data_IF_302828850665
#
_entry.id   IF_302828850665
#
_cell.length_a   1.000
_cell.length_b   1.000
_cell.length_c   1.000
_cell.angle_alpha   90.00
_cell.angle_beta   90.00
_cell.angle_gamma   90.00
#
_symmetry.space_group_name_H-M   'P 1'
#
loop_
_entity.id
_entity.type
_entity.pdbx_description
1 polymer ?
#
# COMPACT_ATOMS: atom_id res chain seq x y z
N UNK A 1 -50.36 -43.25 26.68
CA UNK A 1 -50.59 -43.49 25.10
C UNK A 1 -50.13 -41.85 24.38
N UNK A 2 -48.62 -41.59 24.39
CA UNK A 2 -48.14 -42.33 23.53
C UNK A 2 -46.15 -41.80 23.38
N UNK A 3 -45.42 -42.48 23.49
CA UNK A 3 -44.00 -42.69 23.02
C UNK A 3 -43.66 -43.12 21.85
N UNK A 4 -43.49 -42.61 21.26
CA UNK A 4 -42.58 -42.86 19.92
C UNK A 4 -41.19 -43.57 20.10
N UNK A 5 -41.49 -44.89 19.71
CA UNK A 5 -40.13 -45.62 19.52
C UNK A 5 -39.36 -45.61 19.00
N UNK A 6 -37.76 -45.37 19.01
CA UNK A 6 -37.01 -45.37 17.87
C UNK A 6 -36.11 -46.79 17.40
N UNK A 7 -36.70 -47.05 16.31
CA UNK A 7 -36.30 -48.38 15.28
C UNK A 7 -35.27 -48.18 14.78
N UNK A 8 -33.84 -48.26 15.34
CA UNK A 8 -32.70 -49.08 14.97
C UNK A 8 -32.63 -49.94 14.06
N UNK A 9 -32.17 -49.38 12.76
CA UNK A 9 -32.20 -51.03 11.78
C UNK A 9 -30.70 -50.54 11.46
N UNK A 10 -30.00 -51.72 12.27
CA UNK A 10 -28.28 -51.61 11.80
C UNK A 10 -28.45 -52.26 10.54
N UNK A 11 -27.92 -51.10 9.52
CA UNK A 11 -27.63 -51.58 8.13
C UNK A 11 -26.22 -51.95 7.89
N UNK A 12 -25.14 -52.89 7.88
CA UNK A 12 -23.78 -53.12 7.84
C UNK A 12 -22.96 -53.01 6.56
N UNK A 13 -22.56 -51.78 6.46
CA UNK A 13 -21.81 -52.02 5.37
C UNK A 13 -20.60 -52.47 6.12
N UNK A 14 -19.94 -53.44 5.30
CA UNK A 14 -18.70 -53.80 5.13
C UNK A 14 -17.49 -52.89 4.62
N UNK A 15 -16.87 -52.32 5.53
CA UNK A 15 -15.92 -51.50 5.06
C UNK A 15 -14.80 -52.15 4.78
N UNK A 16 -14.66 -52.37 3.49
CA UNK A 16 -13.39 -53.29 2.67
C UNK A 16 -11.93 -52.40 3.21
N UNK A 17 -11.53 -52.44 4.61
CA UNK A 17 -10.47 -51.65 4.91
C UNK A 17 -9.10 -52.53 3.70
N UNK A 18 -9.00 -51.63 2.86
CA UNK A 18 -8.39 -51.41 1.80
C UNK A 18 -6.84 -50.17 2.29
N UNK A 19 -6.89 -49.94 4.06
CA UNK A 19 -5.72 -49.39 4.33
C UNK A 19 -4.47 -50.16 3.20
N UNK A 20 -4.27 -49.29 2.46
CA UNK A 20 -2.70 -49.21 1.79
C UNK A 20 -1.65 -48.89 2.58
N UNK A 21 -1.11 -50.13 2.95
CA UNK A 21 -0.07 -49.78 4.25
C UNK A 21 0.88 -49.29 3.59
N UNK A 22 0.90 -47.90 3.13
CA UNK A 22 2.46 -47.08 2.92
C UNK A 22 3.48 -47.15 3.78
N UNK A 23 4.07 -47.88 2.78
CA UNK A 23 5.87 -48.96 2.95
C UNK A 23 6.16 -47.50 3.51
N UNK A 24 7.00 -48.06 4.73
CA UNK A 24 7.87 -46.88 5.41
C UNK A 24 9.05 -47.17 4.66
N UNK A 25 9.91 -46.31 3.94
CA UNK A 25 10.88 -47.08 2.86
C UNK A 25 12.55 -47.36 3.76
N UNK A 26 12.48 -48.23 4.41
CA UNK A 26 13.64 -48.95 5.10
C UNK A 26 14.98 -48.82 4.38
N UNK A 27 15.78 -47.59 5.06
CA UNK A 27 17.73 -47.62 4.04
C UNK A 27 18.03 -48.68 3.22
N UNK A 28 17.63 -49.96 3.40
CA UNK A 28 17.83 -51.13 2.95
C UNK A 28 17.13 -50.59 1.05
N UNK A 29 16.39 -50.19 0.62
CA UNK A 29 15.78 -49.60 -0.40
C UNK A 29 15.53 -47.92 -0.88
N UNK A 30 16.83 -47.53 -0.37
CA UNK A 30 17.24 -46.14 -1.15
C UNK A 30 17.66 -46.51 -2.37
N UNK A 31 16.59 -44.83 -3.29
CA UNK A 31 16.63 -44.78 -4.58
C UNK A 31 18.32 -43.73 -4.75
N UNK A 32 18.56 -44.03 -6.18
CA UNK A 32 19.86 -43.68 -6.66
C UNK A 32 19.95 -41.44 -6.29
N UNK A 33 19.01 -41.36 -6.54
CA UNK A 33 18.24 -39.88 -6.19
C UNK A 33 17.87 -39.31 -4.81
N UNK A 34 18.16 -40.35 -3.62
CA UNK A 34 17.82 -40.01 -2.42
C UNK A 34 19.44 -39.54 -1.74
N UNK A 35 18.83 -38.13 -1.22
CA UNK A 35 19.79 -37.75 -0.53
C UNK A 35 20.44 -38.32 0.60
N UNK A 36 19.91 -39.23 1.28
CA UNK A 36 20.04 -40.03 2.42
C UNK A 36 21.58 -41.24 1.85
N UNK A 37 21.49 -42.16 0.77
CA UNK A 37 21.93 -43.11 0.61
C UNK A 37 23.59 -42.25 0.78
N UNK A 38 24.30 -41.70 0.49
CA UNK A 38 25.77 -40.72 -0.03
C UNK A 38 26.22 -41.10 1.47
N UNK A 39 25.11 -40.58 2.57
CA UNK A 39 25.51 -40.82 4.08
C UNK A 39 25.16 -42.15 4.68
N UNK A 40 24.11 -42.91 4.52
CA UNK A 40 24.40 -44.00 4.56
C UNK A 40 25.29 -44.97 4.47
N UNK A 41 25.79 -45.15 3.16
CA UNK A 41 26.84 -45.69 2.60
C UNK A 41 28.12 -45.63 3.60
N UNK A 42 28.37 -44.20 3.68
CA UNK A 42 29.71 -43.94 4.18
C UNK A 42 29.25 -44.27 5.61
N UNK A 43 28.47 -44.14 6.73
CA UNK A 43 27.81 -44.39 7.75
C UNK A 43 28.27 -45.95 8.13
N UNK A 44 27.71 -46.87 7.07
CA UNK A 44 28.10 -48.46 7.04
C UNK A 44 29.55 -49.08 6.92
N UNK A 45 30.11 -47.82 5.96
CA UNK A 45 31.44 -48.55 5.68
C UNK A 45 31.89 -47.37 5.34
N UNK A 46 33.06 -47.04 6.75
CA UNK A 46 33.64 -45.25 6.81
C UNK A 46 34.96 -45.64 6.06
N UNK A 47 35.50 -46.58 5.84
CA UNK A 47 37.30 -47.06 4.91
C UNK A 47 36.75 -46.75 3.62
N UNK A 48 35.97 -46.35 3.37
CA UNK A 48 35.39 -45.93 1.47
C UNK A 48 36.16 -44.65 1.42
N UNK A 49 36.45 -45.25 -0.58
CA UNK A 49 36.52 -43.39 -1.27
C UNK A 49 35.51 -42.83 -1.25
N UNK A 50 35.11 -41.70 0.10
CA UNK A 50 34.00 -40.87 -0.14
C UNK A 50 34.87 -39.19 0.21
N UNK A 51 34.01 -38.59 -0.39
CA UNK A 51 33.92 -36.95 -0.59
C UNK A 51 33.82 -36.15 0.97
N UNK A 52 35.49 -35.43 1.07
CA UNK A 52 35.28 -35.14 2.50
C UNK A 52 34.26 -34.16 3.07
N UNK A 53 33.15 -33.44 2.35
CA UNK A 53 31.99 -33.05 3.03
C UNK A 53 30.95 -34.25 3.27
N UNK A 54 31.25 -34.99 2.54
CA UNK A 54 30.28 -36.03 3.20
C UNK A 54 30.50 -36.65 4.75
N UNK A 55 31.83 -36.21 5.01
CA UNK A 55 32.52 -37.35 6.08
C UNK A 55 31.92 -36.16 7.26
N UNK A 56 32.50 -34.79 7.00
CA UNK A 56 32.28 -34.07 8.05
C UNK A 56 30.55 -33.83 7.91
N UNK A 57 29.41 -33.95 7.35
CA UNK A 57 28.26 -34.04 7.32
C UNK A 57 27.89 -35.32 8.25
N UNK A 58 28.37 -36.55 7.74
CA UNK A 58 28.35 -37.99 8.79
C UNK A 58 28.47 -37.40 10.24
N UNK A 59 29.14 -36.41 10.25
CA UNK A 59 28.90 -36.30 11.89
C UNK A 59 27.83 -36.09 13.17
N UNK A 60 26.93 -35.31 12.12
CA UNK A 60 25.71 -34.86 12.69
C UNK A 60 24.84 -35.82 12.67
N UNK A 61 24.64 -37.80 12.09
CA UNK A 61 23.85 -38.41 11.83
C UNK A 61 24.37 -39.40 12.19
N UNK A 62 23.11 -40.50 12.45
CA UNK A 62 23.56 -41.97 13.40
C UNK A 62 22.32 -42.32 12.68
N UNK A 63 23.05 -44.02 12.40
CA UNK A 63 22.11 -45.20 12.18
C UNK A 63 21.39 -45.57 13.41
N UNK A 64 19.93 -45.86 13.31
CA UNK A 64 19.58 -46.36 14.57
C UNK A 64 18.64 -47.22 14.07
N UNK A 65 18.65 -49.09 14.26
CA UNK A 65 17.79 -50.17 13.24
C UNK A 65 18.00 -49.39 12.07
N UNK A 66 17.00 -49.34 11.37
CA UNK A 66 17.07 -49.15 10.17
C UNK A 66 16.67 -47.74 9.45
N UNK A 67 16.71 -46.89 10.22
CA UNK A 67 16.50 -45.43 9.81
C UNK A 67 17.82 -44.50 10.41
N UNK A 68 17.82 -43.47 9.07
CA UNK A 68 19.01 -42.27 8.81
C UNK A 68 18.21 -41.15 10.39
N UNK A 69 19.17 -41.17 11.36
CA UNK A 69 18.69 -39.90 12.55
C UNK A 69 19.44 -38.39 12.56
N UNK A 70 18.91 -37.39 12.24
CA UNK A 70 20.38 -36.38 12.16
C UNK A 70 20.03 -36.12 13.76
N UNK A 71 21.04 -35.52 14.42
CA UNK A 71 21.65 -35.16 15.75
C UNK A 71 21.67 -34.00 15.76
N UNK A 72 20.70 -33.22 16.68
CA UNK A 72 20.89 -32.00 17.11
C UNK A 72 22.31 -31.64 17.88
N UNK A 73 22.71 -30.11 17.90
CA UNK A 73 23.28 -29.78 18.60
C UNK A 73 23.02 -30.00 19.96
N UNK A 74 21.51 -29.83 20.51
CA UNK A 74 21.37 -30.66 21.93
C UNK A 74 21.14 -31.86 22.41
N UNK A 75 21.26 -32.70 21.50
CA UNK A 75 21.34 -34.08 21.72
C UNK A 75 20.43 -34.92 21.17
N UNK A 76 19.09 -34.06 20.43
CA UNK A 76 18.08 -34.58 20.02
C UNK A 76 18.17 -35.26 18.60
N UNK A 77 17.84 -36.60 18.59
CA UNK A 77 17.40 -37.16 17.05
C UNK A 77 16.10 -36.86 16.34
N UNK A 78 16.01 -36.51 15.24
CA UNK A 78 15.29 -36.47 14.28
C UNK A 78 15.23 -37.32 12.64
N UNK A 79 13.87 -38.10 12.80
CA UNK A 79 14.14 -38.92 11.18
C UNK A 79 14.43 -38.54 10.51
N UNK A 80 15.56 -39.26 9.51
CA UNK A 80 15.50 -38.51 8.05
C UNK A 80 14.36 -38.39 7.22
N UNK A 81 13.64 -37.69 6.15
CA UNK A 81 12.72 -38.12 5.55
C UNK A 81 13.14 -38.63 4.11
N UNK A 82 12.70 -39.06 3.52
CA UNK A 82 12.67 -39.32 1.93
C UNK A 82 12.37 -38.16 1.80
N UNK A 83 12.31 -37.68 0.00
CA UNK A 83 11.42 -36.77 -0.63
C UNK A 83 9.76 -37.09 -0.75
N UNK A 84 9.68 -38.51 -0.72
CA UNK A 84 8.21 -38.55 -0.76
C UNK A 84 7.21 -38.61 0.62
N UNK A 85 8.54 -38.96 1.78
CA UNK A 85 7.86 -38.71 2.82
C UNK A 85 7.79 -36.99 3.95
N UNK A 86 9.26 -36.59 3.09
CA UNK A 86 8.51 -34.94 3.18
C UNK A 86 7.67 -34.67 2.55
N UNK A 87 7.55 -34.67 1.55
CA UNK A 87 5.70 -34.16 0.92
C UNK A 87 4.83 -34.42 1.36
N UNK A 88 4.65 -35.72 1.89
CA UNK A 88 3.24 -36.21 2.91
C UNK A 88 3.73 -34.95 4.26
N UNK A 89 4.38 -35.16 4.70
CA UNK A 89 4.43 -34.56 6.08
C UNK A 89 4.67 -32.88 6.37
N UNK A 90 4.54 -32.60 5.53
CA UNK A 90 4.43 -31.07 4.75
C UNK A 90 3.15 -30.83 4.48
N UNK A 91 2.27 -31.69 3.56
CA UNK A 91 1.16 -31.85 3.22
C UNK A 91 -0.16 -31.87 5.05
N UNK A 92 0.31 -33.01 5.16
CA UNK A 92 -0.37 -33.22 7.14
C UNK A 92 -0.53 -31.89 7.65
N UNK A 93 0.73 -31.45 7.95
CA UNK A 93 1.06 -30.26 8.80
C UNK A 93 0.88 -28.71 8.24
N UNK A 94 0.25 -28.47 6.68
CA UNK A 94 0.08 -27.52 6.08
C UNK A 94 -1.91 -27.49 5.90
N UNK A 95 -2.18 -28.49 5.68
CA UNK A 95 -3.64 -29.03 4.71
C UNK A 95 -4.50 -30.19 5.63
N UNK A 96 -3.36 -31.21 6.15
CA UNK A 96 -4.36 -32.25 7.01
C UNK A 96 -4.87 -31.44 8.25
N UNK A 97 -5.41 -32.84 9.45
CA UNK A 97 -6.42 -32.95 10.12
C UNK A 97 -5.53 -31.72 11.54
N UNK A 98 -4.59 -31.23 11.48
CA UNK A 98 -4.21 -30.52 12.37
C UNK A 98 -3.64 -29.05 11.73
N UNK A 99 -3.71 -29.13 10.67
CA UNK A 99 -3.11 -28.32 9.40
C UNK A 99 -3.93 -26.77 9.82
N UNK A 100 -3.91 -25.86 9.48
CA UNK A 100 -4.39 -24.54 9.51
C UNK A 100 -3.88 -23.13 8.70
N UNK A 101 -3.31 -23.99 7.40
CA UNK A 101 -2.69 -23.26 5.71
C UNK A 101 -1.45 -22.27 6.49
N UNK A 102 -0.38 -23.08 7.13
CA UNK A 102 0.47 -22.90 7.78
C UNK A 102 1.52 -22.53 7.05
N UNK A 103 2.15 -21.04 7.45
CA UNK A 103 3.10 -20.38 6.85
C UNK A 103 4.85 -21.17 6.78
N UNK A 104 5.40 -21.63 6.11
CA UNK A 104 6.57 -22.27 6.06
C UNK A 104 7.57 -22.28 7.13
N UNK A 105 7.65 -21.23 8.07
CA UNK A 105 8.39 -20.88 8.97
C UNK A 105 7.76 -21.86 10.16
N UNK A 106 6.13 -21.37 10.42
CA UNK A 106 5.60 -22.57 11.28
C UNK A 106 5.70 -24.20 11.11
N UNK A 107 5.37 -24.33 9.85
CA UNK A 107 5.38 -25.64 9.56
C UNK A 107 6.90 -26.31 10.00
N UNK A 108 8.02 -25.49 9.22
CA UNK A 108 9.23 -26.33 10.00
C UNK A 108 9.59 -26.33 11.38
N UNK A 109 8.87 -25.23 12.02
CA UNK A 109 8.69 -25.66 13.27
C UNK A 109 8.33 -26.38 13.75
N UNK A 110 7.17 -27.06 13.25
CA UNK A 110 6.34 -27.67 13.59
C UNK A 110 6.92 -29.19 13.62
N UNK A 111 7.32 -29.66 12.22
CA UNK A 111 7.92 -30.62 11.87
C UNK A 111 9.34 -30.99 12.78
N UNK A 112 10.23 -30.22 13.12
CA UNK A 112 11.15 -30.22 13.92
C UNK A 112 10.62 -30.88 15.29
N UNK A 113 9.57 -30.44 15.85
CA UNK A 113 9.22 -30.80 17.52
C UNK A 113 8.62 -32.07 17.54
N UNK A 114 7.74 -32.94 16.11
CA UNK A 114 7.54 -33.96 15.96
C UNK A 114 8.77 -34.83 15.37
N UNK A 115 9.97 -33.93 15.00
CA UNK A 115 11.49 -35.23 15.29
C UNK A 115 11.29 -35.87 13.89
N UNK A 116 11.06 -34.72 12.90
CA UNK A 116 12.04 -35.02 11.25
C UNK A 116 12.56 -34.16 10.86
N UNK A 117 12.70 -34.69 9.68
CA UNK A 117 14.59 -33.55 9.19
C UNK A 117 14.59 -33.67 7.88
N UNK A 118 14.77 -33.03 6.91
CA UNK A 118 15.55 -33.17 6.14
C UNK A 118 16.32 -31.70 5.49
N UNK A 119 16.81 -32.01 4.57
CA UNK A 119 18.18 -30.60 4.39
C UNK A 119 17.28 -29.54 4.19
N UNK A 120 16.52 -29.31 3.11
CA UNK A 120 15.81 -28.63 1.88
C UNK A 120 14.17 -28.41 3.29
N UNK A 121 13.92 -28.53 4.43
CA UNK A 121 12.50 -28.63 4.37
C UNK A 121 12.23 -27.09 5.30
N UNK A 122 12.80 -26.07 5.02
CA UNK A 122 12.99 -24.51 5.29
C UNK A 122 12.29 -24.09 3.76
N UNK A 123 12.90 -24.41 2.61
CA UNK A 123 12.55 -24.04 1.30
C UNK A 123 11.36 -24.75 0.92
N UNK A 124 11.56 -25.91 1.11
CA UNK A 124 10.01 -26.51 0.85
C UNK A 124 8.95 -26.31 1.43
N UNK A 125 9.20 -26.42 2.98
CA UNK A 125 7.63 -25.76 3.55
C UNK A 125 7.16 -24.56 3.14
N UNK A 126 8.14 -23.48 2.75
CA UNK A 126 7.57 -21.89 1.93
C UNK A 126 7.19 -22.32 0.36
N UNK A 127 7.83 -23.33 -0.31
CA UNK A 127 7.51 -23.17 -1.61
C UNK A 127 6.00 -23.64 -1.61
N UNK A 128 6.03 -25.09 -0.79
CA UNK A 128 4.88 -26.13 -0.83
C UNK A 128 3.32 -24.87 -0.36
N UNK A 129 3.68 -23.98 0.88
CA UNK A 129 2.59 -22.90 0.83
C UNK A 129 2.38 -22.03 -0.25
N UNK A 130 2.84 -21.52 -0.65
CA UNK A 130 3.38 -20.82 -2.04
C UNK A 130 2.50 -21.13 -3.10
N UNK A 131 2.48 -22.60 -3.49
CA UNK A 131 1.99 -23.36 -4.09
C UNK A 131 0.35 -23.54 -4.11
N UNK A 132 0.09 -24.04 -2.73
CA UNK A 132 -0.80 -24.32 -1.92
C UNK A 132 -2.11 -22.95 -2.72
N UNK A 133 -3.04 -24.24 -3.64
CA UNK A 133 -4.04 -23.17 -4.57
C UNK A 133 -5.05 -22.09 -3.24
N UNK A 134 -5.79 -22.98 -2.26
CA UNK A 134 -6.58 -22.50 -1.38
C UNK A 134 -5.51 -21.00 -0.47
N UNK A 135 -4.28 -21.04 -0.05
CA UNK A 135 -4.09 -20.51 -0.06
C UNK A 135 -4.24 -19.32 -0.77
N UNK A 136 -3.58 -19.45 -1.86
CA UNK A 136 -3.66 -18.39 -3.08
C UNK A 136 -5.10 -17.90 -3.43
N UNK A 137 -6.11 -18.40 -3.13
CA UNK A 137 -7.62 -18.31 -3.79
C UNK A 137 -7.95 -17.28 -2.45
N UNK A 138 -7.80 -17.48 -1.30
CA UNK A 138 -8.06 -16.90 -0.32
C UNK A 138 -7.19 -15.20 0.10
N UNK A 139 -5.93 -15.47 -0.50
CA UNK A 139 -5.12 -14.63 0.42
C UNK A 139 -5.31 -12.92 0.09
N UNK A 140 -5.62 -12.20 0.90
CA UNK A 140 -5.62 -11.02 0.95
C UNK A 140 -5.05 -9.98 -0.11
N UNK A 141 -5.89 -9.30 -0.46
CA UNK A 141 -5.78 -8.15 -1.67
C UNK A 141 -4.61 -7.23 -1.34
N UNK A 142 -3.61 -6.99 -2.12
CA UNK A 142 -2.17 -6.20 -1.20
C UNK A 142 -2.84 -5.20 -2.09
N UNK A 143 -3.42 -3.96 -1.51
CA UNK A 143 -3.17 -2.57 -1.91
C UNK A 143 -1.97 -1.86 -2.08
N UNK A 144 -0.83 -2.47 -2.70
CA UNK A 144 0.54 -1.83 -3.08
C UNK A 144 0.25 -1.30 -4.07
N UNK A 145 0.51 0.24 -4.23
CA UNK A 145 0.76 1.08 -5.23
C UNK A 145 1.76 0.78 -6.38
N UNK A 146 1.15 0.42 -7.59
CA UNK A 146 1.40 -0.18 -8.65
C UNK A 146 2.70 0.49 -9.58
N UNK A 147 2.80 1.83 -9.01
CA UNK A 147 3.72 3.26 -9.74
C UNK A 147 4.86 4.03 -8.53
N UNK A 148 5.92 4.41 -9.23
CA UNK A 148 6.69 5.45 -7.96
C UNK A 148 5.60 6.54 -7.84
N UNK A 149 6.08 7.23 -6.68
CA UNK A 149 5.20 8.56 -6.18
C UNK A 149 6.23 9.51 -7.59
N UNK A 150 5.53 10.27 -8.12
CA UNK A 150 6.56 11.36 -8.93
C UNK A 150 6.51 12.74 -8.23
N UNK A 151 7.47 13.16 -7.57
CA UNK A 151 7.28 14.48 -7.07
C UNK A 151 6.86 15.30 -7.59
N UNK A 152 5.78 16.39 -7.22
CA UNK A 152 5.81 17.51 -8.18
C UNK A 152 6.33 18.49 -6.84
N UNK A 153 7.21 19.38 -7.41
CA UNK A 153 8.22 20.61 -6.55
C UNK A 153 8.15 21.58 -7.84
N UNK A 154 7.39 22.31 -7.57
CA UNK A 154 7.29 23.98 -7.99
C UNK A 154 8.04 24.62 -7.35
N UNK A 155 9.10 25.65 -7.75
CA UNK A 155 10.01 26.12 -6.93
C UNK A 155 9.67 27.53 -6.72
N UNK A 156 8.78 28.42 -7.42
CA UNK A 156 7.79 29.68 -7.73
C UNK A 156 6.53 29.56 -6.24
N UNK A 157 6.42 30.73 -5.68
CA UNK A 157 5.15 31.16 -5.25
C UNK A 157 4.12 31.13 -6.15
N UNK A 158 3.13 30.36 -5.91
CA UNK A 158 1.79 30.23 -6.69
C UNK A 158 1.75 30.11 -7.71
N UNK A 159 3.19 29.63 -8.66
CA UNK A 159 2.55 28.74 -9.74
C UNK A 159 2.49 27.24 -9.88
N UNK A 160 1.79 26.50 -8.30
CA UNK A 160 0.91 25.63 -8.63
C UNK A 160 0.47 25.31 -7.50
N UNK A 161 -1.09 25.38 -7.89
CA UNK A 161 -2.11 24.79 -6.72
C UNK A 161 -2.86 23.96 -7.07
N UNK A 162 -3.14 23.48 -5.50
CA UNK A 162 -4.26 22.08 -5.45
C UNK A 162 -5.29 22.56 -5.03
N UNK A 163 -6.52 22.13 -5.64
CA UNK A 163 -7.80 22.48 -5.52
C UNK A 163 -8.59 20.96 -4.79
N UNK A 164 -9.69 21.07 -4.11
CA UNK A 164 -10.39 20.48 -3.52
C UNK A 164 -11.66 20.86 -2.73
N UNK A 165 -12.76 20.26 -2.96
CA UNK A 165 -13.91 20.44 -1.95
C UNK A 165 -14.37 19.60 -0.66
N UNK A 166 -14.35 20.64 0.52
CA UNK A 166 -14.96 19.75 1.64
C UNK A 166 -16.57 19.62 1.41
N UNK A 167 -16.83 18.31 1.76
CA UNK A 167 -18.23 18.05 1.59
C UNK A 167 -19.53 18.40 2.77
N UNK A 168 -20.44 17.79 2.21
CA UNK A 168 -21.12 18.67 3.01
C UNK A 168 -21.43 18.65 4.81
N UNK A 169 -21.09 19.85 5.20
CA UNK A 169 -21.05 20.19 6.35
C UNK A 169 -22.58 20.20 6.79
N UNK A 170 -22.91 19.39 8.10
CA UNK A 170 -24.11 19.36 8.69
C UNK A 170 -23.51 19.67 10.52
N UNK A 171 -24.47 20.78 11.13
CA UNK A 171 -25.30 21.87 9.93
C UNK A 171 -25.33 22.94 9.39
N UNK A 172 -26.11 23.22 8.40
CA UNK A 172 -25.27 24.30 7.41
C UNK A 172 -25.45 25.62 8.27
N UNK A 173 -24.27 26.62 7.84
CA UNK A 173 -23.87 27.64 8.69
C UNK A 173 -25.44 28.17 8.60
N UNK A 174 -25.07 29.73 9.07
CA UNK A 174 -25.97 30.63 9.00
C UNK A 174 -26.46 30.80 7.91
N UNK A 175 -25.66 31.40 6.93
CA UNK A 175 -26.06 31.90 5.22
C UNK A 175 -26.61 30.21 4.68
N UNK A 176 -26.71 29.11 5.36
CA UNK A 176 -27.45 28.16 4.22
C UNK A 176 -25.45 27.41 3.73
N UNK A 177 -25.12 27.94 3.80
CA UNK A 177 -23.59 27.08 2.91
C UNK A 177 -23.61 26.25 3.89
N UNK A 178 -23.04 25.09 3.17
CA UNK A 178 -22.32 23.53 3.34
C UNK A 178 -21.37 23.31 3.00
N UNK A 179 -21.24 23.87 2.43
CA UNK A 179 -19.43 23.09 1.56
C UNK A 179 -18.33 24.17 1.45
N UNK A 180 -17.38 23.69 1.45
CA UNK A 180 -16.04 24.81 1.14
C UNK A 180 -14.92 23.73 0.39
N UNK A 181 -15.12 25.13 -0.78
CA UNK A 181 -13.78 24.85 -1.78
C UNK A 181 -12.45 25.72 -1.19
N UNK A 182 -11.23 24.56 -0.78
CA UNK A 182 -9.62 24.66 -0.58
C UNK A 182 -9.37 24.68 -1.86
N UNK A 183 -8.41 26.08 -1.69
CA UNK A 183 -7.03 26.22 -2.51
C UNK A 183 -5.84 25.81 -1.90
N UNK A 184 -4.66 25.23 -2.21
CA UNK A 184 -3.33 25.58 -1.36
C UNK A 184 -2.20 25.18 -2.90
N UNK A 185 -1.53 26.83 -2.54
CA UNK A 185 0.06 26.65 -3.02
C UNK A 185 0.65 25.85 -2.87
N UNK A 186 1.65 24.82 -3.96
CA UNK A 186 2.45 24.85 -3.51
C UNK A 186 3.72 24.51 -2.96
N UNK A 187 3.99 26.04 -3.27
CA UNK A 187 5.45 26.29 -2.51
C UNK A 187 5.40 27.23 -0.75
N UNK A 188 4.31 28.39 -1.11
CA UNK A 188 3.79 29.09 -0.21
C UNK A 188 3.51 28.16 1.20
N UNK A 189 2.73 27.11 0.77
CA UNK A 189 1.56 26.03 1.55
C UNK A 189 0.33 27.87 1.44
N UNK A 190 -0.02 28.76 1.19
CA UNK A 190 -0.94 29.61 1.52
C UNK A 190 -2.32 28.41 0.99
N UNK A 191 -3.24 29.19 1.79
CA UNK A 191 -4.15 28.54 1.98
C UNK A 191 -5.59 29.46 1.19
N UNK A 192 -6.16 29.14 0.44
CA UNK A 192 -7.49 30.31 0.10
C UNK A 192 -8.77 28.85 -0.23
N UNK A 193 -9.42 29.64 1.11
CA UNK A 193 -10.78 28.63 0.85
C UNK A 193 -12.07 29.88 1.18
N UNK A 194 -13.37 29.14 0.32
CA UNK A 194 -15.09 30.21 0.41
C UNK A 194 -15.56 29.15 1.08
N UNK A 195 -16.91 29.42 1.67
CA UNK A 195 -18.04 28.57 1.46
C UNK A 195 -19.06 28.98 0.72
N UNK A 196 -19.35 28.09 0.59
CA UNK A 196 -20.49 27.46 -0.61
C UNK A 196 -21.99 26.83 -0.24
N UNK A 197 -23.06 27.24 -1.25
CA UNK A 197 -24.14 26.81 -0.63
C UNK A 197 -24.61 25.49 -1.19
N UNK A 198 -23.94 25.42 -2.60
CA UNK A 198 -24.05 24.24 -3.18
C UNK A 198 -22.67 24.60 -4.32
N UNK A 199 -22.47 23.58 -5.00
CA UNK A 199 -21.00 23.30 -5.81
C UNK A 199 -21.64 23.08 -7.34
N UNK A 200 -20.83 24.03 -8.03
CA UNK A 200 -21.19 24.01 -9.60
C UNK A 200 -19.72 24.80 -10.02
N UNK A 201 -20.09 24.74 -11.57
CA UNK A 201 -18.69 24.90 -12.33
C UNK A 201 -18.36 26.40 -12.07
N UNK A 202 -19.61 27.07 -11.94
CA UNK A 202 -19.23 28.66 -11.89
C UNK A 202 -18.26 28.91 -10.49
N UNK A 203 -18.79 28.53 -9.75
CA UNK A 203 -18.47 28.95 -8.40
C UNK A 203 -16.97 28.17 -8.30
N UNK A 204 -16.50 27.24 -8.77
CA UNK A 204 -14.94 26.84 -8.95
C UNK A 204 -14.12 28.12 -9.74
N UNK A 205 -14.97 28.40 -11.34
CA UNK A 205 -14.34 29.21 -11.65
C UNK A 205 -13.93 30.33 -10.80
N UNK A 206 -15.17 31.12 -10.61
CA UNK A 206 -15.17 32.31 -9.94
C UNK A 206 -14.07 32.22 -8.62
N UNK A 207 -13.87 31.50 -8.05
CA UNK A 207 -12.90 31.27 -7.01
C UNK A 207 -11.58 30.86 -7.87
N UNK A 208 -11.35 30.58 -8.97
CA UNK A 208 -10.24 30.61 -9.10
C UNK A 208 -9.96 31.63 -9.85
N UNK A 209 -10.77 32.66 -10.92
CA UNK A 209 -10.65 34.13 -10.86
C UNK A 209 -10.48 35.05 -10.03
N UNK A 210 -11.13 35.48 -8.53
CA UNK A 210 -11.24 36.15 -7.61
C UNK A 210 -10.16 36.06 -6.70
N UNK A 211 -9.65 34.66 -6.40
CA UNK A 211 -9.20 34.34 -5.42
C UNK A 211 -7.82 33.20 -5.32
N UNK A 212 -7.62 32.98 -6.48
CA UNK A 212 -5.94 32.92 -7.22
C UNK A 212 -5.44 33.54 -8.42
N UNK A 213 -6.20 33.99 -9.26
CA UNK A 213 -5.70 35.09 -10.60
C UNK A 213 -5.91 36.67 -10.26
N UNK A 214 -6.96 36.87 -9.94
CA UNK A 214 -6.85 38.58 -9.23
C UNK A 214 -5.97 38.69 -8.37
N UNK A 215 -5.38 37.68 -7.41
CA UNK A 215 -4.78 38.05 -6.53
C UNK A 215 -2.98 37.73 -5.96
N UNK A 216 -2.98 36.49 -7.32
CA UNK A 216 -1.58 35.95 -6.93
C UNK A 216 -0.97 35.87 -8.24
N UNK A 217 -1.85 35.92 -9.67
CA UNK A 217 -1.52 36.17 -10.54
C UNK A 217 -1.51 34.58 -11.56
N UNK A 218 -1.83 34.51 -12.87
CA UNK A 218 -2.31 33.30 -13.73
C UNK A 218 -1.22 32.41 -13.01
N UNK A 219 -1.57 31.17 -12.26
CA UNK A 219 -0.82 29.99 -11.99
C UNK A 219 -0.51 29.29 -13.56
N UNK A 220 0.65 28.03 -13.35
CA UNK A 220 1.40 27.65 -14.28
C UNK A 220 0.43 26.38 -14.48
N UNK A 221 0.03 25.84 -12.85
CA UNK A 221 -0.91 24.34 -12.92
C UNK A 221 -1.80 24.62 -12.08
N UNK A 222 -3.16 23.85 -12.29
CA UNK A 222 -4.15 23.50 -10.87
C UNK A 222 -4.56 22.43 -11.15
N UNK A 223 -3.90 21.41 -9.93
CA UNK A 223 -4.74 19.90 -9.76
C UNK A 223 -5.59 19.92 -9.02
N UNK A 224 -6.59 18.95 -9.88
CA UNK A 224 -7.69 19.06 -8.86
C UNK A 224 -7.94 17.57 -8.83
N UNK A 225 -8.68 17.02 -8.03
CA UNK A 225 -9.30 15.45 -8.51
C UNK A 225 -10.12 15.44 -9.14
N UNK A 226 -11.05 13.99 -9.70
CA UNK A 226 -11.89 13.94 -10.84
C UNK A 226 -13.62 14.24 -10.77
N UNK A 227 -13.51 14.61 -9.86
CA UNK A 227 -14.87 15.46 -9.32
C UNK A 227 -15.84 15.86 -10.73
N UNK A 228 -16.53 16.10 -11.24
CA UNK A 228 -17.08 16.36 -12.68
C UNK A 228 -17.23 17.78 -12.38
N UNK A 229 -17.48 18.43 -11.24
CA UNK A 229 -17.09 19.97 -10.99
C UNK A 229 -16.10 20.57 -11.78
N UNK A 230 -14.98 19.97 -11.23
CA UNK A 230 -13.60 20.28 -11.60
C UNK A 230 -13.47 19.93 -13.51
N UNK A 231 -13.53 18.69 -13.72
CA UNK A 231 -13.44 18.29 -14.87
C UNK A 231 -14.33 19.02 -16.33
N UNK A 232 -15.63 19.68 -16.21
CA UNK A 232 -16.59 19.84 -17.00
C UNK A 232 -15.53 21.30 -17.97
N UNK A 233 -16.63 20.97 -19.01
CA UNK A 233 -16.14 21.47 -19.77
C UNK A 233 -15.68 22.77 -20.37
N UNK A 234 -16.98 23.65 -19.78
CA UNK A 234 -16.64 25.07 -18.90
C UNK A 234 -15.47 25.64 -18.26
N UNK A 235 -14.44 24.33 -17.26
CA UNK A 235 -13.42 24.48 -16.51
C UNK A 235 -12.45 24.41 -17.92
N UNK A 236 -12.16 23.36 -18.53
CA UNK A 236 -11.31 23.13 -19.84
C UNK A 236 -10.64 24.12 -20.60
N UNK A 237 -12.45 24.74 -20.78
CA UNK A 237 -12.25 26.27 -22.01
C UNK A 237 -11.64 27.31 -21.18
N UNK A 238 -11.99 27.45 -19.76
CA UNK A 238 -11.65 28.50 -19.25
C UNK A 238 -10.01 28.44 -18.61
N UNK A 239 -9.30 27.35 -18.45
CA UNK A 239 -8.18 27.34 -18.45
C UNK A 239 -7.50 27.66 -19.79
N UNK A 240 -8.05 26.88 -21.12
CA UNK A 240 -7.02 26.99 -22.27
C UNK A 240 -7.24 28.65 -21.97
N UNK A 241 -8.14 29.40 -22.06
CA UNK A 241 -8.21 30.51 -22.81
C UNK A 241 -7.35 31.71 -21.51
N UNK A 242 -7.45 31.31 -20.22
CA UNK A 242 -6.61 31.78 -19.31
C UNK A 242 -4.96 31.42 -19.77
N UNK A 243 -4.33 30.12 -20.43
CA UNK A 243 -3.24 29.89 -20.20
C UNK A 243 -2.53 29.05 -19.02
N UNK A 244 -3.47 28.23 -18.31
CA UNK A 244 -2.65 27.74 -16.63
C UNK A 244 -3.41 25.86 -17.48
N UNK A 245 -2.75 25.19 -16.65
CA UNK A 245 -3.10 23.70 -17.08
C UNK A 245 -3.42 23.00 -15.56
N UNK A 246 -4.68 21.94 -16.84
CA UNK A 246 -5.57 21.69 -15.53
C UNK A 246 -5.28 20.26 -15.61
N UNK A 247 -4.59 20.02 -14.61
CA UNK A 247 -4.18 18.66 -13.78
C UNK A 247 -5.33 17.83 -12.97
N UNK A 248 -5.61 16.57 -13.41
CA UNK A 248 -6.52 16.02 -13.13
C UNK A 248 -5.75 14.74 -11.76
N UNK A 249 -5.86 14.24 -10.67
CA UNK A 249 -5.10 13.19 -10.00
C UNK A 249 -5.67 11.65 -10.50
N UNK A 250 -4.74 11.55 -11.32
CA UNK A 250 -4.29 10.28 -11.70
C UNK A 250 -3.52 9.61 -10.26
N UNK A 251 -3.01 8.16 -10.46
CA UNK A 251 -1.73 8.13 -9.55
C UNK A 251 -0.99 8.41 -9.60
N UNK A 252 -0.22 9.25 -11.08
CA UNK A 252 0.68 9.97 -10.76
C UNK A 252 0.59 11.28 -9.99
N UNK A 253 -0.19 11.89 -9.99
CA UNK A 253 -0.42 13.62 -9.08
C UNK A 253 -0.97 12.86 -7.73
N UNK A 254 -1.11 11.59 -7.30
CA UNK A 254 -1.67 11.77 -6.16
C UNK A 254 -1.37 12.56 -4.43
N UNK A 255 0.31 12.67 -4.57
CA UNK A 255 0.65 13.69 -3.88
C UNK A 255 0.09 15.24 -3.62
N UNK A 256 -0.58 15.58 -4.79
CA UNK A 256 -1.04 17.38 -5.31
C UNK A 256 -2.67 16.68 -3.76
N UNK A 257 -3.26 15.72 -4.39
CA UNK A 257 -4.47 15.48 -3.99
C UNK A 257 -4.23 15.30 -2.28
N UNK A 258 -3.31 14.90 -1.95
CA UNK A 258 -2.36 14.51 -0.54
C UNK A 258 -2.65 15.73 0.24
N UNK A 259 -2.06 17.29 -0.41
CA UNK A 259 -1.41 18.00 0.17
C UNK A 259 -2.67 19.01 0.42
N UNK A 260 -4.08 19.20 -0.52
CA UNK A 260 -4.89 19.76 0.07
C UNK A 260 -5.94 19.03 1.17
N UNK A 261 -5.58 17.79 0.74
CA UNK A 261 -6.75 16.87 1.51
C UNK A 261 -5.68 17.39 3.30
N UNK A 262 -4.11 17.76 3.41
CA UNK A 262 -3.79 17.16 4.78
C UNK A 262 -4.55 19.03 5.04
N UNK A 263 -4.23 19.95 4.25
CA UNK A 263 -5.21 21.56 4.55
C UNK A 263 -6.23 20.85 5.03
N UNK A 264 -7.28 20.39 4.47
CA UNK A 264 -8.53 20.32 4.82
C UNK A 264 -8.83 20.36 6.17
N UNK A 265 -7.85 18.66 6.78
CA UNK A 265 -8.17 18.18 7.81
C UNK A 265 -7.69 19.31 8.95
N UNK A 266 -6.54 20.02 8.68
CA UNK A 266 -6.47 21.26 9.35
C UNK A 266 -7.57 22.36 9.35
N UNK A 267 -7.89 22.46 8.44
CA UNK A 267 -9.07 23.73 8.44
C UNK A 267 -10.33 22.96 9.13
N UNK A 268 -10.92 21.92 8.94
CA UNK A 268 -11.51 21.18 9.88
C UNK A 268 -11.15 21.20 11.10
N UNK A 269 -10.27 20.38 11.61
CA UNK A 269 -9.67 20.71 13.31
C UNK A 269 -9.65 21.80 13.31
N UNK A 270 -8.94 23.36 13.11
CA UNK A 270 -9.44 24.67 13.92
C UNK A 270 -10.87 25.07 13.74
N UNK A 271 -11.77 25.03 12.84
CA UNK A 271 -12.93 25.21 12.92
C UNK A 271 -13.63 24.86 14.33
N UNK A 272 -13.36 23.26 14.23
CA UNK A 272 -13.94 22.70 15.65
C UNK A 272 -13.92 23.16 16.99
N UNK A 273 -12.39 23.55 16.95
CA UNK A 273 -11.87 24.40 17.60
C UNK A 273 -12.79 25.34 18.23
N UNK A 274 -12.68 26.37 17.33
CA UNK A 274 -13.43 28.11 17.26
C UNK A 274 -14.55 27.72 16.90
N UNK A 275 -15.74 27.24 17.03
CA UNK A 275 -17.07 27.21 16.54
C UNK A 275 -17.88 26.71 18.30
N UNK A 276 -17.02 26.18 19.34
CA UNK A 276 -17.81 26.14 20.55
C UNK A 276 -19.02 25.83 20.50
N UNK A 277 -20.03 25.99 21.22
CA UNK A 277 -21.41 25.53 21.71
C UNK A 277 -22.55 26.18 20.17
N UNK A 278 -21.75 26.71 18.48
CA UNK A 278 -22.58 27.08 17.88
C UNK A 278 -21.82 27.26 16.99
N UNK A 279 -22.36 25.70 16.65
CA UNK A 279 -22.30 25.06 15.62
C UNK A 279 -22.44 25.81 14.10
N UNK A 280 -23.36 26.30 13.71
CA UNK A 280 -23.86 27.14 12.59
C UNK A 280 -23.25 28.26 12.24
N UNK A 281 -22.11 28.53 12.95
CA UNK A 281 -20.69 30.25 12.67
C UNK A 281 -20.19 29.43 12.18
N UNK A 282 -19.72 28.30 11.60
CA UNK A 282 -18.21 27.79 11.18
C UNK A 282 -17.83 28.82 9.60
N UNK A 283 -18.59 29.20 9.29
CA UNK A 283 -18.68 30.50 8.24
C UNK A 283 -17.85 32.01 8.53
N UNK A 284 -18.35 32.15 9.52
CA UNK A 284 -17.64 33.32 10.01
C UNK A 284 -16.64 33.26 10.78
N UNK A 285 -15.95 31.75 11.30
CA UNK A 285 -14.96 31.17 11.84
C UNK A 285 -13.67 31.44 10.69
N UNK A 286 -14.13 31.19 9.31
CA UNK A 286 -13.37 30.28 8.55
C UNK A 286 -12.38 31.76 8.23
N UNK A 287 -12.64 33.00 8.33
CA UNK A 287 -11.49 34.04 7.84
C UNK A 287 -10.50 33.88 8.65
N UNK A 288 -10.78 33.84 9.99
CA UNK A 288 -10.13 33.42 11.22
C UNK A 288 -9.38 32.37 11.18
N UNK A 289 -9.57 31.32 10.83
CA UNK A 289 -8.98 30.44 10.96
C UNK A 289 -7.96 30.27 9.81
N UNK A 290 -7.97 30.62 8.70
CA UNK A 290 -7.26 30.76 7.04
C UNK A 290 -5.80 31.76 7.84
N UNK A 291 -6.63 33.29 8.08
CA UNK A 291 -5.38 34.15 9.00
C UNK A 291 -4.46 33.20 9.85
N UNK A 292 -4.93 32.47 10.95
CA UNK A 292 -4.03 31.89 11.60
C UNK A 292 -3.17 30.74 10.79
N UNK A 293 -4.24 29.68 10.27
CA UNK A 293 -3.21 28.93 9.21
C UNK A 293 -1.93 29.66 8.40
N UNK A 294 -1.83 30.67 7.48
CA UNK A 294 -1.09 31.62 7.24
C UNK A 294 0.00 32.05 7.83
N UNK A 295 -0.30 32.57 9.24
CA UNK A 295 0.76 33.38 10.31
C UNK A 295 1.53 31.80 11.18
N UNK A 296 0.79 30.81 10.66
CA UNK A 296 1.47 29.12 11.70
C UNK A 296 2.34 28.70 10.70
N UNK A 297 3.81 28.01 10.82
CA UNK A 297 5.17 27.57 10.51
C UNK A 297 4.38 26.66 9.75
N UNK A 298 4.66 25.89 8.59
CA UNK A 298 4.74 24.68 8.23
C UNK A 298 5.88 24.17 8.25
N UNK A 299 5.75 22.73 9.12
CA UNK A 299 6.48 21.85 8.64
C UNK A 299 7.08 21.38 7.72
N UNK A 300 6.92 21.78 6.29
CA UNK A 300 7.53 21.67 5.15
C UNK A 300 7.93 22.50 4.57
N UNK A 301 8.27 23.66 5.01
CA UNK A 301 9.17 25.25 5.05
C UNK A 301 9.56 25.33 6.05
N UNK A 302 9.73 25.22 7.08
CA UNK A 302 10.27 25.84 8.69
C UNK A 302 10.09 26.96 8.53
N UNK A 303 8.94 27.78 7.86
CA UNK A 303 8.69 29.37 8.07
C UNK A 303 7.07 29.69 7.84
N UNK A 304 6.45 30.48 8.00
CA UNK A 304 4.74 30.87 7.67
C UNK A 304 4.49 30.74 6.16
N UNK A 305 3.38 30.67 6.13
CA UNK A 305 3.02 31.27 4.50
C UNK A 305 2.92 32.74 3.94
N UNK A 306 2.88 33.36 5.29
CA UNK A 306 2.37 34.28 5.30
C UNK A 306 4.22 35.40 4.84
N UNK A 307 4.90 34.93 5.67
CA UNK A 307 6.33 35.23 5.36
C UNK A 307 6.76 34.92 4.26
N UNK A 308 6.57 33.86 3.42
CA UNK A 308 6.75 33.38 1.81
C UNK A 308 6.02 34.16 0.65
N UNK A 309 5.00 34.84 1.21
CA UNK A 309 4.36 35.34 0.16
C UNK A 309 5.16 36.77 0.06
N UNK A 310 4.75 37.43 1.43
CA UNK A 310 4.94 38.76 1.69
C UNK A 310 6.15 39.48 1.95
N UNK A 311 7.28 38.37 2.49
CA UNK A 311 8.69 39.23 2.37
C UNK A 311 8.87 39.45 3.90
N UNK A 312 7.88 39.52 4.73
CA UNK A 312 7.88 39.71 6.52
C UNK A 312 6.83 38.98 7.08
N UNK A 313 6.90 39.12 8.90
CA UNK A 313 5.51 38.33 8.77
C UNK A 313 4.50 39.66 9.60
N UNK A 314 3.25 38.97 9.65
CA UNK A 314 2.30 39.94 9.99
C UNK A 314 2.34 40.64 11.18
N UNK A 315 1.80 41.74 11.45
CA UNK A 315 1.17 42.37 12.82
C UNK A 315 -0.08 41.27 13.19
N UNK A 316 0.77 40.68 14.26
CA UNK A 316 0.09 39.64 15.38
C UNK A 316 -0.61 40.49 16.38
N UNK A 317 -1.83 39.88 17.27
CA UNK A 317 -3.00 40.42 18.50
C UNK A 317 -1.49 41.03 19.56
N UNK A 318 -0.66 39.64 19.47
CA UNK A 318 0.16 39.67 20.58
C UNK A 318 1.18 40.86 20.74
N UNK A 319 1.40 41.27 19.72
CA UNK A 319 2.68 42.54 19.27
C UNK A 319 2.05 44.07 19.61
N UNK A 320 0.46 43.94 19.30
CA UNK A 320 -0.42 44.90 19.76
C UNK A 320 -0.43 44.98 21.36
N UNK A 321 -0.80 43.84 21.84
CA UNK A 321 -1.25 43.78 23.18
C UNK A 321 0.15 44.20 23.86
N UNK A 322 1.40 43.64 24.04
CA UNK A 322 2.32 43.21 24.80
C UNK A 322 4.02 44.70 23.86
N UNK A 323 2.81 45.38 22.99
CA UNK A 323 3.73 46.61 22.52
C UNK A 323 4.88 46.04 22.18
N UNK A 324 5.26 45.49 21.43
CA UNK A 324 6.82 44.98 20.63
C UNK A 324 7.52 46.21 19.95
N UNK A 325 8.79 46.11 20.13
CA UNK A 325 9.52 46.90 19.03
C UNK A 325 8.94 47.55 17.82
N UNK A 326 8.89 46.52 17.12
CA UNK A 326 8.29 47.21 15.82
C UNK A 326 6.54 48.20 16.22
N UNK A 327 6.09 47.62 17.02
CA UNK A 327 4.69 48.50 17.31
C UNK A 327 5.48 50.10 17.98
N UNK A 328 6.22 50.17 19.25
CA UNK A 328 6.79 51.18 19.82
C UNK A 328 6.98 51.93 19.46
N UNK A 329 8.27 51.38 17.88
CA UNK A 329 9.05 52.25 17.17
C UNK A 329 8.72 52.72 15.92
N UNK A 330 7.37 52.47 15.74
CA UNK A 330 6.96 52.57 13.99
C UNK A 330 6.87 54.03 14.32
N UNK A 331 6.04 55.42 14.75
CA UNK A 331 6.64 56.49 14.62
C UNK A 331 8.23 57.31 14.66
N UNK A 332 8.97 56.43 15.45
CA UNK A 332 10.67 56.64 15.77
C UNK A 332 11.65 56.31 14.71
N UNK A 333 11.30 55.91 13.61
CA UNK A 333 12.32 55.15 12.92
C UNK A 333 12.55 56.66 11.45
N UNK A 334 13.77 56.91 11.65
CA UNK A 334 14.82 57.42 10.21
C UNK A 334 13.98 57.10 9.12
N UNK A 335 14.55 57.81 7.80
CA UNK A 335 13.70 57.25 6.93
C UNK A 335 14.73 56.36 6.20
N UNK A 336 15.92 56.82 6.33
CA UNK A 336 17.23 55.54 6.00
C UNK A 336 17.09 54.03 6.49
N UNK A 337 16.93 54.18 8.26
CA UNK A 337 17.30 52.82 8.88
C UNK A 337 15.35 51.84 8.08
N UNK A 338 14.21 52.70 8.00
CA UNK A 338 13.29 52.26 7.54
C UNK A 338 13.64 51.54 5.99
N UNK A 339 14.63 52.10 5.17
CA UNK A 339 14.96 51.61 4.25
C UNK A 339 16.07 50.48 4.20
N UNK A 340 17.06 50.88 5.02
CA UNK A 340 17.58 49.22 5.07
C UNK A 340 16.69 48.15 5.56
N UNK A 341 15.74 48.41 6.90
CA UNK A 341 15.28 47.22 7.13
C UNK A 341 14.15 46.85 6.49
N UNK A 342 13.58 47.22 5.53
CA UNK A 342 12.66 47.11 4.61
C UNK A 342 13.65 46.22 3.42
N UNK A 343 14.86 46.31 2.88
CA UNK A 343 16.02 46.01 1.89
C UNK A 343 16.32 44.65 2.31
N UNK A 344 16.88 44.80 3.82
CA UNK A 344 17.09 43.10 4.25
C UNK A 344 16.05 42.05 4.61
N UNK A 345 14.35 42.55 5.07
CA UNK A 345 13.76 41.80 4.13
C UNK A 345 13.74 41.11 3.27
N UNK A 346 13.73 42.16 2.36
CA UNK A 346 14.00 41.44 0.70
C UNK A 346 14.78 40.63 0.80
N UNK A 347 15.86 40.95 0.88
CA UNK A 347 17.17 40.37 0.34
C UNK A 347 17.32 38.69 1.50
N UNK A 348 16.76 38.51 2.77
CA UNK A 348 16.71 37.69 3.61
C UNK A 348 15.78 36.40 2.88
N UNK A 349 14.17 37.17 2.62
CA UNK A 349 13.28 36.59 1.74
C UNK A 349 14.10 35.55 0.43
N UNK A 350 14.66 35.90 -0.12
CA UNK A 350 15.27 35.07 -1.23
C UNK A 350 15.83 33.77 -0.44
N UNK A 351 16.51 34.20 0.15
CA UNK A 351 17.22 33.01 1.34
C UNK A 351 16.60 31.86 1.78
N UNK A 352 15.58 32.67 2.12
CA UNK A 352 13.83 31.58 2.85
C UNK A 352 13.54 31.26 1.74
N UNK A 353 13.65 31.60 0.89
CA UNK A 353 12.78 31.08 -0.25
C UNK A 353 13.26 29.70 -0.74
N UNK A 354 15.04 29.77 -0.80
CA UNK A 354 15.88 28.71 -1.47
C UNK A 354 16.10 27.90 -0.29
N UNK A 355 16.52 28.12 1.40
CA UNK A 355 16.31 27.31 2.21
C UNK A 355 14.83 26.30 2.47
N UNK A 356 13.57 26.97 1.95
CA UNK A 356 12.53 26.26 1.58
C UNK A 356 12.31 25.43 0.95
N UNK A 357 12.68 25.74 -0.41
CA UNK A 357 12.78 24.63 -1.64
C UNK A 357 13.71 23.59 -1.05
N UNK A 358 14.77 23.72 -0.44
CA UNK A 358 15.24 22.66 0.00
C UNK A 358 14.74 21.95 0.80
N UNK A 359 13.87 22.40 2.04
CA UNK A 359 13.49 21.51 2.93
C UNK A 359 12.13 20.82 2.61
N UNK A 360 11.57 20.99 1.31
CA UNK A 360 10.25 20.69 0.47
C UNK A 360 10.95 19.84 -0.31
N UNK A 361 11.80 19.83 -0.78
CA UNK A 361 12.30 18.98 -1.76
C UNK A 361 13.00 17.53 -1.18
N UNK A 362 13.72 17.97 0.43
CA UNK A 362 14.09 16.57 1.03
C UNK A 362 13.14 16.03 1.59
N UNK A 363 11.98 16.89 1.96
CA UNK A 363 10.87 16.01 2.63
C UNK A 363 10.28 15.30 1.69
N UNK A 364 9.91 16.09 0.37
CA UNK A 364 9.57 15.49 -0.58
C UNK A 364 9.91 13.73 -0.90
N UNK A 365 11.84 13.74 -1.08
CA UNK A 365 11.99 12.59 -1.03
C UNK A 365 12.53 11.40 -0.45
N UNK A 366 12.36 12.22 1.29
CA UNK A 366 12.09 11.19 2.47
C UNK A 366 10.17 10.01 2.14
N UNK A 367 9.73 11.16 1.67
CA UNK A 367 8.26 10.71 1.62
C UNK A 367 8.23 9.58 0.35
N UNK A 368 8.77 10.41 -0.95
CA UNK A 368 9.22 9.22 -2.29
C UNK A 368 9.66 8.00 -2.14
N UNK A 369 11.11 8.07 -0.98
CA UNK A 369 11.65 6.68 -1.25
C UNK A 369 10.90 5.90 0.16
N UNK A 370 10.31 6.56 1.15
CA UNK A 370 9.35 5.27 1.84
C UNK A 370 8.33 4.51 1.13
N UNK A 371 7.76 5.47 -0.05
CA UNK A 371 6.71 5.14 -0.25
C UNK A 371 6.99 4.23 -1.52
N UNK A 372 7.76 4.39 -2.12
CA UNK A 372 8.63 3.59 -3.38
C UNK A 372 9.06 2.04 -2.67
N UNK A 373 9.82 2.55 -1.32
CA UNK A 373 10.45 1.30 -0.53
C UNK A 373 9.46 0.21 -0.83
N UNK A 374 7.69 0.63 -0.64
CA UNK A 374 6.66 -0.45 -0.68
C UNK A 374 6.27 -0.83 -2.07
N UNK A 375 6.35 -0.22 -2.99
CA UNK A 375 6.55 -0.18 -4.50
C UNK A 375 6.72 -1.72 -4.62
N UNK A 376 6.42 -2.67 -5.19
CA UNK A 376 6.53 -3.87 -5.72
C UNK A 376 5.77 -3.36 -7.39
N UNK A 377 6.65 -3.47 -7.94
CA UNK A 377 6.11 -3.57 -9.87
C UNK A 377 6.24 -4.62 -10.38
N UNK A 378 4.63 -5.31 -10.39
CA UNK A 378 4.03 -6.32 -11.03
C UNK A 378 4.40 -6.30 -12.52
N UNK A 379 5.41 -7.01 -13.29
CA UNK A 379 5.55 -7.39 -14.65
C UNK A 379 5.12 -8.52 -14.53
N UNK A 380 4.16 -8.97 -15.73
CA UNK A 380 3.73 -10.31 -16.28
C UNK A 380 4.26 -10.18 -17.66
N UNK A 381 4.51 -11.22 -17.58
CA UNK A 381 5.30 -12.03 -19.55
C UNK A 381 4.36 -12.55 -20.16
N UNK A 382 3.70 -12.99 -21.53
CA UNK A 382 3.13 -13.51 -22.29
C UNK A 382 3.61 -14.98 -21.64
N UNK A 383 2.19 -16.07 -21.61
CA UNK A 383 2.73 -17.40 -21.13
C UNK A 383 2.57 -17.51 -19.71
N UNK A 384 2.93 -16.68 -19.27
CA UNK A 384 2.60 -16.47 -17.51
C UNK A 384 1.12 -16.71 -17.24
N UNK A 385 1.22 -17.48 -16.14
CA UNK A 385 -0.34 -17.78 -15.29
C UNK A 385 -0.46 -16.59 -14.13
N UNK A 386 -1.46 -16.34 -14.10
CA UNK A 386 -2.11 -15.02 -13.39
C UNK A 386 -3.31 -15.59 -12.32
N UNK A 387 -3.35 -14.97 -11.51
CA UNK A 387 -4.74 -14.89 -10.77
C UNK A 387 -5.12 -13.15 -11.15
N UNK A 388 -6.64 -13.68 -11.46
CA UNK A 388 -7.64 -12.48 -11.32
C UNK A 388 -8.36 -11.93 -10.08
N UNK A 389 -8.18 -10.54 -9.53
CA UNK A 389 -9.01 -10.22 -7.88
C UNK A 389 -10.46 -10.31 -8.61
N UNK A 390 -11.55 -10.89 -7.61
CA UNK A 390 -12.82 -10.78 -7.42
C UNK A 390 -12.93 -8.84 -6.93
N UNK A 391 -13.49 -8.12 -7.60
CA UNK A 391 -13.78 -7.14 -7.14
C UNK A 391 -15.23 -6.94 -5.88
N UNK A 392 -15.26 -5.68 -5.17
CA UNK A 392 -16.68 -5.74 -4.38
C UNK A 392 -17.45 -5.30 -5.22
N UNK A 393 -17.95 -4.93 -6.40
CA UNK A 393 -18.89 -4.53 -7.16
C UNK A 393 -19.22 -5.81 -8.08
N UNK A 394 -18.21 -6.96 -8.42
CA UNK A 394 -18.73 -8.25 -8.92
C UNK A 394 -19.29 -9.04 -7.48
N UNK A 395 -20.26 -9.47 -8.13
CA UNK A 395 -21.20 -10.38 -6.82
C UNK A 395 -20.42 -11.55 -6.20
N UNK A 396 -20.07 -11.42 -5.16
CA UNK A 396 -20.30 -12.55 -4.39
C UNK A 396 -20.56 -13.45 -4.66
N UNK A 397 -19.77 -14.56 -4.57
CA UNK A 397 -20.80 -16.13 -4.56
C UNK A 397 -22.23 -16.15 -3.95
N UNK A 398 -23.08 -16.05 -4.69
CA UNK A 398 -24.72 -16.14 -3.90
C UNK A 398 -24.51 -17.35 -2.63
N UNK A 399 -23.96 -18.19 -2.89
CA UNK A 399 -23.57 -19.85 -2.54
C UNK A 399 -22.63 -19.40 -1.07
N UNK A 400 -21.69 -19.22 -1.54
CA UNK A 400 -20.40 -18.82 -0.12
C UNK A 400 -20.56 -17.32 0.83
N UNK A 401 -21.06 -16.24 0.04
CA UNK A 401 -21.31 -15.26 0.92
C UNK A 401 -19.75 -14.40 1.45
N UNK A 402 -20.10 -14.91 2.22
CA UNK A 402 -18.62 -14.26 3.43
C UNK A 402 -17.38 -15.23 3.06
N UNK A 403 -17.60 -16.05 2.69
CA UNK A 403 -16.64 -17.14 2.29
C UNK A 403 -15.94 -17.37 0.76
N UNK A 404 -16.23 -16.53 -0.21
CA UNK A 404 -16.01 -16.34 -1.47
C UNK A 404 -14.56 -15.78 -1.79
N UNK A 405 -13.78 -16.63 -2.29
CA UNK A 405 -12.60 -16.41 -2.64
C UNK A 405 -12.14 -14.84 -3.13
N UNK A 406 -11.40 -14.11 -2.68
CA UNK A 406 -10.78 -13.05 -3.25
C UNK A 406 -10.18 -13.20 -4.83
N UNK A 407 -9.78 -14.11 -4.85
CA UNK A 407 -8.98 -14.06 -6.35
C UNK A 407 -9.85 -15.71 -7.31
N UNK A 408 -9.67 -15.45 -8.70
CA UNK A 408 -10.35 -16.63 -9.97
C UNK A 408 -9.34 -16.08 -10.83
N UNK A 409 -9.44 -17.50 -11.30
CA UNK A 409 -8.10 -18.52 -11.89
C UNK A 409 -7.80 -20.03 -11.66
N UNK A 410 -6.69 -20.19 -12.48
CA UNK A 410 -6.03 -19.08 -12.97
C UNK A 410 -6.13 -19.30 -14.65
N UNK A 411 -5.08 -17.65 -15.31
CA UNK A 411 -5.38 -17.22 -16.74
C UNK A 411 -3.97 -17.57 -17.09
N UNK A 412 -3.90 -17.32 -18.69
CA UNK A 412 -2.67 -17.42 -19.03
C UNK A 412 -2.40 -15.74 -19.87
N UNK A 413 -1.34 -15.28 -19.34
CA UNK A 413 -0.97 -14.05 -20.46
C UNK A 413 -1.33 -13.98 -21.76
N UNK A 414 -1.99 -13.51 -22.39
CA UNK A 414 -1.52 -13.65 -24.20
C UNK A 414 -1.17 -12.80 -24.45
N UNK A 415 -1.39 -10.92 -24.31
CA UNK A 415 -0.93 -9.94 -24.54
C UNK A 415 -0.02 -9.02 -23.53
N UNK A 416 0.81 -8.55 -23.96
CA UNK A 416 0.62 -7.35 -23.13
C UNK A 416 1.14 -5.93 -23.62
N UNK A 417 0.18 -4.97 -22.40
CA UNK A 417 0.34 -3.93 -23.94
C UNK A 417 0.96 -2.93 -22.86
N UNK A 418 1.40 -1.66 -23.54
CA UNK A 418 2.28 -0.41 -23.31
C UNK A 418 1.86 0.50 -22.04
N UNK A 419 0.22 0.30 -21.75
CA UNK A 419 -0.21 1.29 -20.76
C UNK A 419 -0.79 0.39 -19.65
N UNK A 420 0.29 -0.78 -19.37
CA UNK A 420 0.15 -1.79 -17.98
C UNK A 420 -1.15 -2.36 -17.74
N UNK A 421 -1.92 -2.94 -19.06
CA UNK A 421 -3.09 -3.31 -19.19
C UNK A 421 -2.53 -4.89 -19.85
N UNK A 422 -2.89 -5.83 -19.63
CA UNK A 422 -2.44 -7.28 -19.78
C UNK A 422 -3.97 -8.17 -20.62
N UNK A 423 -3.89 -8.84 -21.38
CA UNK A 423 -4.62 -10.00 -21.87
C UNK A 423 -4.85 -11.12 -21.53
N UNK A 424 -5.56 -11.71 -20.63
CA UNK A 424 -5.58 -12.67 -20.12
C UNK A 424 -7.02 -13.59 -20.46
N UNK A 425 -5.90 -15.39 -20.60
CA UNK A 425 -7.10 -16.29 -21.37
C UNK A 425 -7.43 -17.58 -20.60
N UNK A 426 -8.38 -17.66 -20.10
CA UNK A 426 -8.88 -19.11 -19.73
C UNK A 426 -8.47 -20.43 -19.90
N UNK A 427 -8.01 -21.01 -19.13
CA UNK A 427 -7.74 -22.51 -19.62
C UNK A 427 -8.42 -23.53 -20.10
N UNK A 428 -9.87 -23.52 -20.34
CA UNK A 428 -11.31 -24.29 -20.34
C UNK A 428 -11.10 -23.93 -22.18
N UNK A 429 -11.34 -24.89 -22.77
CA UNK A 429 -11.83 -24.94 -24.09
C UNK A 429 -12.63 -23.69 -24.90
N UNK A 430 -13.49 -22.96 -24.27
CA UNK A 430 -13.80 -21.66 -24.67
C UNK A 430 -13.02 -20.45 -24.90
N UNK A 431 -11.93 -20.50 -23.99
CA UNK A 431 -10.67 -19.65 -24.48
C UNK A 431 -10.93 -17.97 -24.63
N UNK A 432 -11.91 -17.75 -23.58
CA UNK A 432 -12.28 -16.28 -23.03
C UNK A 432 -11.38 -15.76 -23.03
N UNK A 433 -10.94 -14.63 -23.43
CA UNK A 433 -10.32 -13.19 -23.36
C UNK A 433 -11.03 -12.03 -22.70
N UNK A 434 -9.86 -11.52 -21.79
CA UNK A 434 -10.12 -10.35 -20.87
C UNK A 434 -9.34 -9.00 -20.74
N UNK A 435 -9.13 -8.07 -21.41
CA UNK A 435 -8.42 -7.15 -20.76
C UNK A 435 -8.38 -6.51 -19.48
N UNK A 436 -7.61 -6.65 -18.88
CA UNK A 436 -7.51 -6.26 -17.32
C UNK A 436 -6.25 -5.58 -16.52
N UNK A 437 -6.04 -4.51 -16.21
CA UNK A 437 -4.95 -3.75 -15.72
C UNK A 437 -3.86 -4.89 -14.43
N UNK A 438 -2.79 -4.30 -14.82
CA UNK A 438 -2.04 -5.49 -13.75
C UNK A 438 -1.99 -5.55 -12.14
N UNK A 439 -2.32 -4.22 -11.85
CA UNK A 439 -3.02 -4.12 -10.43
C UNK A 439 -4.12 -4.99 -9.91
N UNK A 440 -4.73 -5.73 -10.89
CA UNK A 440 -5.54 -6.42 -10.51
C UNK A 440 -5.30 -7.97 -10.34
N UNK A 441 -4.07 -8.29 -10.88
CA UNK A 441 -3.42 -9.78 -11.48
C UNK A 441 -2.27 -9.79 -9.92
N UNK A 442 -2.37 -11.23 -10.10
CA UNK A 442 -1.03 -11.66 -9.23
C UNK A 442 -0.52 -13.12 -9.73
N UNK A 443 0.29 -13.25 -9.60
CA UNK A 443 1.54 -14.48 -10.35
C UNK A 443 0.91 -15.62 -9.90
N UNK A 444 0.11 -16.75 -10.52
CA UNK A 444 0.21 -17.60 -10.27
C UNK A 444 1.05 -19.05 -10.15
N UNK A 445 1.17 -19.63 -8.88
CA UNK A 445 2.36 -20.44 -8.55
C UNK A 445 1.59 -21.94 -8.61
N UNK A 446 2.72 -22.91 -9.18
CA UNK A 446 2.05 -24.11 -9.56
C UNK A 446 2.53 -24.87 -7.91
N UNK A 447 1.43 -25.85 -7.95
CA UNK A 447 1.52 -26.94 -6.48
C UNK A 447 2.96 -27.78 -6.92
N UNK A 448 3.51 -28.14 -5.93
CA UNK A 448 4.67 -29.29 -6.32
C UNK A 448 4.65 -30.20 -6.72
N UNK A 449 2.94 -30.78 -6.39
CA UNK A 449 3.29 -31.88 -7.43
C UNK A 449 2.84 -31.89 -9.07
N UNK A 450 2.28 -30.29 -9.58
CA UNK A 450 2.24 -30.15 -10.68
C UNK A 450 3.04 -29.69 -11.34
N UNK A 451 4.31 -29.45 -10.18
CA UNK A 451 5.52 -29.07 -11.13
C UNK A 451 6.10 -30.14 -11.51
N UNK A 452 6.09 -31.44 -10.72
CA UNK A 452 6.87 -32.98 -11.19
C UNK A 452 6.54 -33.81 -12.34
N UNK A 453 4.94 -33.22 -12.35
CA UNK A 453 4.39 -34.22 -13.88
C UNK A 453 4.59 -33.38 -14.83
N UNK A 454 5.44 -31.80 -14.93
CA UNK A 454 5.76 -31.34 -16.18
C UNK A 454 7.35 -31.54 -16.64
N UNK A 455 8.12 -32.25 -15.46
CA UNK A 455 9.37 -32.34 -15.72
C UNK A 455 9.97 -33.91 -16.03
N UNK A 456 8.86 -34.52 -16.13
CA UNK A 456 8.99 -36.31 -16.79
C UNK A 456 8.02 -36.21 -17.86
#
# INVERSE_FOLDING_TARGET
ADVPQDNGQDTIYDGDENLEIFEILAIDNLSDNDWRKQLVEYLRDPNGTTNRKIKYRALSYVIIGNELMKKTPEGVLLKCLSETEAYLAISDVHSGACGSHQAGHKMKWLLFRQGVYWPTILKDCIEFAKGCQECQRHSGIQHVPASELHSIVKPWPFRGWALDLIGEIKPSSSKNQRYILVGIDYFTKWIEAIPLPNVDQEAVISFIQSHIIYRFGIPESITTDQGSVFTGRKMVEFAQQTGFKLLTSTPYYAQANGQVQAANKIIIGLIKKHIAQKPRNWNKTLDQVLWACRNSPKESTNTTPFRLTYGHDAVLPVEIHLQSVRIQRQMEMARDHYWDMMLDELVDLDEERVKALETLTRQKERVAKAYNKKVKSKTFNVGNLVWKVILPMDKKDRVLGKWSPNWEGPFKVVQVFSNGAYEIEELTEEQRSLIINGKYLKKYKPALQEIKINEE
#
